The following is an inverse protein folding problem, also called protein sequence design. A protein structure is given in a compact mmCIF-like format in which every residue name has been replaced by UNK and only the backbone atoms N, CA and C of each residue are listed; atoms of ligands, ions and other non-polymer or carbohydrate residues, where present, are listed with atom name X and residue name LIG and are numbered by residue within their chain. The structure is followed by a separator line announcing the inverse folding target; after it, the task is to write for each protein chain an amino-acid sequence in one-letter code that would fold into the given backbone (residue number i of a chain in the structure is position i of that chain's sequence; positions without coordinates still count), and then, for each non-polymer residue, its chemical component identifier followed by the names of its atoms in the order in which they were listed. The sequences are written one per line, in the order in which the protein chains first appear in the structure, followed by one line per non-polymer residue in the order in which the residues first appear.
data_IF_679925396727
#
_entry.id   IF_679925396727
#
_cell.length_a   1.000
_cell.length_b   1.000
_cell.length_c   1.000
_cell.angle_alpha   90.00
_cell.angle_beta   90.00
_cell.angle_gamma   90.00
#
_symmetry.space_group_name_H-M   'P 1'
#
loop_
_entity.id
_entity.type
_entity.pdbx_description
1 polymer ?
#
# COMPACT_ATOMS: atom_id res chain seq x y z
N UNK A 1 41.46 -9.97 -35.30
CA UNK A 1 40.25 -8.94 -34.64
C UNK A 1 39.31 -8.43 -35.40
N UNK A 2 39.22 -8.81 -37.20
CA UNK A 2 38.14 -8.21 -38.10
C UNK A 2 36.46 -9.02 -37.55
N UNK A 3 36.87 -10.02 -37.11
CA UNK A 3 35.32 -10.92 -36.49
C UNK A 3 34.59 -10.03 -35.15
N UNK A 4 35.61 -9.07 -34.05
CA UNK A 4 35.48 -8.90 -33.15
C UNK A 4 34.32 -7.67 -32.86
N UNK A 5 34.77 -6.76 -34.24
CA UNK A 5 34.16 -5.50 -34.52
C UNK A 5 32.34 -5.69 -34.68
N UNK A 6 31.80 -6.38 -35.19
CA UNK A 6 30.59 -6.80 -35.33
C UNK A 6 29.51 -7.27 -34.39
N UNK A 7 30.70 -7.82 -33.28
CA UNK A 7 29.91 -8.32 -32.11
C UNK A 7 29.77 -7.16 -31.07
N UNK A 8 30.86 -6.35 -31.07
CA UNK A 8 31.26 -4.94 -30.32
C UNK A 8 30.07 -4.14 -30.43
N UNK A 9 29.77 -3.49 -31.84
CA UNK A 9 28.70 -3.13 -32.16
C UNK A 9 27.37 -3.43 -32.15
N UNK A 10 26.89 -5.04 -32.24
CA UNK A 10 25.57 -5.54 -31.67
C UNK A 10 25.55 -5.69 -30.30
N UNK A 11 26.49 -5.76 -29.29
CA UNK A 11 26.42 -5.75 -27.91
C UNK A 11 26.26 -3.99 -27.78
N UNK A 12 26.37 -3.28 -28.33
CA UNK A 12 26.29 -1.80 -28.01
C UNK A 12 25.47 -1.16 -28.67
N UNK A 13 24.44 -1.70 -29.88
CA UNK A 13 22.76 -1.64 -30.19
C UNK A 13 21.95 -2.49 -29.24
N UNK A 14 22.39 -3.75 -28.34
CA UNK A 14 21.27 -4.29 -27.69
C UNK A 14 21.35 -3.51 -26.95
N UNK A 15 22.65 -2.88 -26.32
CA UNK A 15 22.28 -2.06 -24.85
C UNK A 15 21.47 -0.78 -24.80
N UNK A 16 21.80 -0.31 -26.07
CA UNK A 16 20.91 0.71 -26.19
C UNK A 16 19.62 0.91 -26.35
N UNK A 17 19.47 -0.32 -27.15
CA UNK A 17 17.81 -0.83 -27.26
C UNK A 17 16.97 -0.91 -25.76
N UNK A 18 17.73 -1.73 -24.91
CA UNK A 18 17.22 -2.19 -23.96
C UNK A 18 17.49 -0.42 -22.83
N UNK A 19 18.26 0.16 -22.75
CA UNK A 19 18.20 1.46 -21.80
C UNK A 19 16.70 2.28 -22.58
N UNK A 20 16.57 2.45 -24.22
CA UNK A 20 15.57 2.79 -24.47
C UNK A 20 14.14 3.40 -24.50
N UNK A 21 14.49 1.69 -24.10
CA UNK A 21 13.17 0.51 -23.90
C UNK A 21 12.67 1.00 -23.11
N UNK A 22 13.74 1.04 -21.78
CA UNK A 22 13.54 1.31 -19.99
C UNK A 22 13.09 2.42 -20.12
N UNK A 23 13.44 3.63 -20.75
CA UNK A 23 13.12 5.23 -20.74
C UNK A 23 11.49 5.57 -20.90
N UNK A 24 11.38 4.75 -22.42
CA UNK A 24 10.23 4.78 -23.01
C UNK A 24 9.25 3.98 -22.38
N UNK A 25 9.31 2.74 -22.04
CA UNK A 25 8.38 1.76 -20.87
C UNK A 25 8.67 1.53 -20.00
N UNK A 26 9.07 2.29 -18.44
CA UNK A 26 9.45 1.77 -17.49
C UNK A 26 8.21 1.54 -16.84
N UNK A 27 8.90 0.02 -16.00
CA UNK A 27 8.12 -0.70 -15.23
C UNK A 27 7.40 0.13 -14.27
N UNK A 28 5.91 0.04 -14.18
CA UNK A 28 5.45 0.73 -12.96
C UNK A 28 5.67 2.14 -13.09
N UNK A 29 5.90 2.79 -13.77
CA UNK A 29 5.50 4.37 -14.22
C UNK A 29 4.88 4.43 -15.33
N UNK A 30 3.70 5.69 -15.19
CA UNK A 30 2.36 5.81 -16.30
C UNK A 30 3.01 6.16 -17.60
N UNK A 31 4.32 6.41 -17.85
CA UNK A 31 4.38 6.80 -18.95
C UNK A 31 6.25 7.04 -19.23
N UNK A 32 6.62 7.49 -20.18
CA UNK A 32 8.21 7.60 -20.58
C UNK A 32 8.69 8.56 -19.52
N UNK A 33 10.03 8.17 -18.95
CA UNK A 33 10.56 8.88 -17.91
C UNK A 33 11.28 10.40 -18.30
N UNK A 34 11.44 10.23 -19.65
CA UNK A 34 11.33 11.90 -19.94
C UNK A 34 10.33 13.07 -20.13
N UNK A 35 8.95 12.53 -20.16
CA UNK A 35 7.86 12.98 -19.76
C UNK A 35 7.16 12.78 -18.22
N UNK A 36 8.36 12.70 -17.27
CA UNK A 36 8.13 13.02 -15.84
C UNK A 36 8.81 14.86 -15.67
N UNK A 37 7.89 15.81 -15.59
CA UNK A 37 8.84 17.13 -15.54
C UNK A 37 7.70 17.56 -14.07
N UNK A 38 7.14 16.81 -13.71
CA UNK A 38 6.11 17.52 -12.37
C UNK A 38 7.24 17.47 -11.14
N UNK A 39 7.35 18.27 -10.00
CA UNK A 39 8.37 18.47 -9.43
C UNK A 39 7.84 17.82 -8.14
N UNK A 40 8.13 17.21 -7.39
CA UNK A 40 7.32 16.97 -5.88
C UNK A 40 8.43 16.92 -4.55
N UNK A 41 8.27 17.33 -3.65
CA UNK A 41 8.79 17.87 -2.86
C UNK A 41 8.80 16.72 -1.52
N UNK A 42 9.55 15.46 -1.30
CA UNK A 42 9.39 14.68 -0.47
C UNK A 42 9.37 15.18 0.73
N UNK A 43 9.78 16.79 1.26
CA UNK A 43 9.84 17.08 2.37
C UNK A 43 11.18 16.93 3.14
N UNK A 44 11.45 16.96 4.81
CA UNK A 44 12.62 16.86 5.18
C UNK A 44 13.76 16.28 4.81
N UNK A 45 13.03 14.91 4.96
CA UNK A 45 14.21 13.75 4.67
C UNK A 45 14.36 13.45 2.93
N UNK A 46 13.87 13.84 2.13
CA UNK A 46 13.26 13.08 0.87
C UNK A 46 13.57 13.68 -0.63
N UNK A 47 14.18 15.28 -0.33
CA UNK A 47 14.52 16.14 -1.21
C UNK A 47 13.38 16.16 -2.23
N UNK A 48 13.84 17.17 -3.63
CA UNK A 48 12.65 16.63 -4.63
C UNK A 48 12.92 15.85 -5.78
N UNK A 49 11.77 15.44 -5.90
CA UNK A 49 11.77 14.07 -6.76
C UNK A 49 10.65 14.67 -8.51
N UNK A 50 11.31 14.82 -9.33
CA UNK A 50 10.68 14.37 -10.86
C UNK A 50 9.21 13.45 -10.64
N UNK A 51 8.46 13.22 -10.87
CA UNK A 51 7.59 12.21 -11.32
C UNK A 51 6.64 12.60 -12.43
N UNK A 52 5.90 11.93 -13.41
CA UNK A 52 5.23 11.74 -13.94
C UNK A 52 3.63 12.71 -13.37
N UNK A 53 3.21 13.31 -14.74
CA UNK A 53 2.42 14.31 -13.63
C UNK A 53 0.87 14.01 -13.14
N UNK A 54 0.47 12.87 -13.38
CA UNK A 54 -0.44 12.49 -12.90
C UNK A 54 -0.40 11.44 -11.40
N UNK A 55 0.76 11.18 -11.48
CA UNK A 55 1.84 10.67 -9.83
C UNK A 55 2.20 11.88 -9.53
N UNK A 56 2.05 13.07 -9.86
CA UNK A 56 2.34 14.31 -8.83
C UNK A 56 0.73 14.51 -8.24
N UNK A 57 -0.25 15.00 -8.96
CA UNK A 57 -1.51 14.91 -8.63
C UNK A 57 -1.65 14.12 -7.39
N UNK A 58 -1.76 13.02 -7.99
CA UNK A 58 -1.71 12.02 -6.71
C UNK A 58 -1.20 12.12 -5.48
N UNK A 59 0.26 12.60 -5.54
CA UNK A 59 1.09 12.93 -4.15
C UNK A 59 0.15 14.08 -3.70
N UNK A 60 0.02 15.02 -4.46
CA UNK A 60 -0.73 16.14 -3.39
C UNK A 60 -2.35 16.17 -3.43
N UNK A 61 -3.11 15.13 -3.99
CA UNK A 61 -3.94 14.46 -3.32
C UNK A 61 -4.33 14.04 -1.90
N UNK A 62 -3.32 12.86 -1.92
CA UNK A 62 -2.70 11.86 -0.71
C UNK A 62 -2.68 13.24 0.46
N UNK A 63 -1.48 14.37 0.10
CA UNK A 63 -1.56 15.22 1.25
C UNK A 63 -2.31 16.02 1.95
N UNK A 64 -3.06 16.97 0.42
CA UNK A 64 -4.28 17.45 0.82
C UNK A 64 -5.25 16.76 1.60
N UNK A 65 -5.35 15.34 1.59
CA UNK A 65 -6.47 14.30 2.60
C UNK A 65 -6.02 14.13 3.24
N UNK A 66 -4.63 13.77 3.82
CA UNK A 66 -4.04 13.71 4.83
C UNK A 66 -4.46 14.97 6.13
N UNK A 67 -4.00 16.54 5.36
CA UNK A 67 -3.78 17.82 6.51
C UNK A 67 -5.10 17.87 7.01
N UNK A 68 -6.44 18.19 5.77
CA UNK A 68 -7.62 17.64 5.89
C UNK A 68 -8.61 17.39 6.60
N UNK A 69 -7.85 16.03 7.23
CA UNK A 69 -8.42 15.03 8.14
C UNK A 69 -7.37 15.05 9.14
N UNK A 70 -6.94 16.41 9.57
CA UNK A 70 -6.26 16.49 10.90
C UNK A 70 -5.32 15.30 11.16
N UNK A 71 -4.58 14.76 10.09
CA UNK A 71 -3.67 13.22 10.77
C UNK A 71 -2.58 14.00 10.69
N UNK A 72 -1.47 13.39 11.83
CA UNK A 72 -0.24 13.98 12.23
C UNK A 72 0.67 13.22 11.83
N UNK A 73 1.91 13.42 11.44
CA UNK A 73 2.92 12.62 11.06
C UNK A 73 3.32 11.89 11.94
N UNK A 74 3.71 10.22 11.51
CA UNK A 74 4.17 9.71 12.52
C UNK A 74 2.63 8.35 12.94
N UNK A 75 1.95 8.92 12.77
CA UNK A 75 0.24 8.17 12.79
C UNK A 75 0.36 6.95 12.49
N UNK A 76 0.09 5.56 13.20
CA UNK A 76 0.33 4.28 12.51
C UNK A 76 -0.52 3.86 11.25
N UNK A 77 -0.60 3.26 10.47
CA UNK A 77 -1.11 2.84 9.49
C UNK A 77 -1.50 1.66 9.11
N UNK A 78 -2.38 1.06 8.87
CA UNK A 78 -2.30 -0.50 8.33
C UNK A 78 -2.85 0.13 6.78
N UNK A 79 -1.94 -0.70 5.77
CA UNK A 79 -2.36 0.29 4.36
C UNK A 79 -2.58 -1.32 4.13
N UNK A 80 -4.21 -1.63 3.76
CA UNK A 80 -5.21 -2.92 3.53
C UNK A 80 -5.49 -3.11 2.06
N UNK A 81 -4.41 -1.56 0.93
CA UNK A 81 -5.02 -1.68 -0.35
C UNK A 81 -4.51 -2.71 -1.39
N UNK A 82 -3.41 -3.43 -0.73
CA UNK A 82 -2.41 -4.41 -0.98
C UNK A 82 -1.62 -4.22 -2.56
N UNK A 83 -2.23 -2.78 -2.71
CA UNK A 83 -1.00 -2.83 -3.72
C UNK A 83 -0.54 -1.30 -4.36
N UNK A 84 -0.52 -0.29 -3.19
CA UNK A 84 0.03 0.77 -2.71
C UNK A 84 1.36 1.06 -2.10
N UNK A 85 2.35 1.16 -2.12
CA UNK A 85 3.45 1.08 -2.22
C UNK A 85 3.99 2.37 -2.20
N UNK A 86 4.72 3.24 -1.15
CA UNK A 86 4.96 4.55 -0.94
C UNK A 86 4.03 5.74 -0.58
N UNK A 87 2.58 5.01 -0.59
CA UNK A 87 1.23 5.67 0.16
C UNK A 87 1.47 6.19 0.97
N UNK A 88 2.01 5.46 2.22
CA UNK A 88 1.91 5.69 3.43
C UNK A 88 3.98 6.40 3.67
N UNK A 89 4.76 6.41 3.01
CA UNK A 89 5.47 7.56 2.94
C UNK A 89 5.36 8.58 2.47
N UNK A 90 4.34 8.83 1.55
CA UNK A 90 3.27 10.00 1.06
C UNK A 90 2.94 10.85 2.11
N UNK A 91 2.22 10.20 2.76
CA UNK A 91 1.28 10.56 4.27
C UNK A 91 2.03 11.05 5.18
N UNK A 92 3.57 10.52 4.69
CA UNK A 92 3.93 10.79 6.47
C UNK A 92 3.53 9.92 7.79
N UNK A 93 3.09 8.91 7.44
CA UNK A 93 2.39 7.76 8.12
C UNK A 93 3.98 6.74 9.36
N UNK A 94 3.50 6.29 9.93
CA UNK A 94 4.09 5.47 10.06
C UNK A 94 3.66 3.90 10.07
N UNK A 95 4.33 3.03 9.10
CA UNK A 95 3.74 2.02 8.30
C UNK A 95 3.57 0.28 9.93
N UNK A 96 2.44 0.46 9.84
CA UNK A 96 2.01 -0.73 11.35
C UNK A 96 1.82 -2.17 10.02
N UNK A 97 2.94 -3.01 10.79
CA UNK A 97 3.32 -4.29 10.62
C UNK A 97 4.06 -4.71 9.36
N UNK A 98 3.65 -3.82 8.28
CA UNK A 98 4.39 -3.81 7.09
C UNK A 98 4.36 -2.20 6.48
N UNK A 99 5.56 -2.03 5.57
CA UNK A 99 5.71 -0.66 5.08
C UNK A 99 4.15 -0.75 3.62
N UNK A 100 3.73 -2.09 3.76
CA UNK A 100 2.81 -1.69 3.04
C UNK A 100 2.09 -3.87 3.06
N UNK A 101 1.44 -3.58 2.61
CA UNK A 101 0.51 -5.25 3.23
C UNK A 101 0.06 -5.70 1.79
N UNK A 102 1.24 -6.74 0.77
CA UNK A 102 0.60 -7.54 -0.29
C UNK A 102 -0.11 -8.17 -0.73
N UNK A 103 -1.18 -8.06 -1.53
CA UNK A 103 -2.37 -8.33 -2.05
C UNK A 103 -2.57 -9.59 -2.80
N UNK A 104 -3.24 -10.45 -2.82
CA UNK A 104 -3.10 -11.75 -3.73
C UNK A 104 -3.13 -11.37 -5.11
N UNK A 105 -1.72 -11.10 -5.71
CA UNK A 105 -1.44 -11.00 -7.11
C UNK A 105 -1.54 -12.46 -8.00
N UNK A 106 -2.50 -12.11 -9.02
CA UNK A 106 -2.65 -13.45 -10.14
C UNK A 106 -1.13 -14.95 -10.01
N UNK A 107 -1.74 -15.85 -9.43
CA UNK A 107 -0.88 -17.23 -9.16
C UNK A 107 0.11 -16.92 -7.94
N UNK A 108 -0.64 -16.03 -7.09
CA UNK A 108 0.83 -15.67 -5.65
C UNK A 108 -0.85 -15.63 -4.32
N UNK A 109 -1.81 -16.74 -4.56
CA UNK A 109 -2.25 -16.86 -3.33
C UNK A 109 -1.82 -16.90 -1.92
N UNK A 110 -2.22 -16.26 -1.02
CA UNK A 110 -2.26 -16.60 0.79
C UNK A 110 -2.11 -15.39 1.26
N UNK A 111 -2.05 -13.79 0.49
CA UNK A 111 -1.86 -12.71 1.34
C UNK A 111 -2.45 -12.45 2.55
N UNK A 112 -3.82 -12.95 2.45
CA UNK A 112 -4.42 -12.72 3.76
C UNK A 112 -4.31 -13.52 5.00
N UNK A 113 -3.19 -14.77 4.69
CA UNK A 113 -2.35 -15.08 5.55
C UNK A 113 -1.49 -14.95 6.16
N UNK A 114 -0.31 -14.00 5.14
CA UNK A 114 0.49 -13.57 5.80
C UNK A 114 0.25 -11.99 6.75
N UNK A 115 -1.01 -10.92 5.59
CA UNK A 115 -1.08 -10.48 6.57
C UNK A 115 -1.95 -10.42 7.96
N UNK A 116 -2.82 -11.53 7.97
CA UNK A 116 -3.00 -12.01 9.31
C UNK A 116 -1.91 -12.09 10.22
N UNK A 117 -1.50 -13.06 9.79
CA UNK A 117 0.27 -13.22 10.84
C UNK A 117 1.14 -11.74 11.05
N UNK A 118 0.95 -10.86 10.49
CA UNK A 118 1.57 -9.61 10.35
C UNK A 118 1.19 -8.91 11.70
N UNK A 119 -0.50 -8.87 11.45
CA UNK A 119 -1.36 -7.51 12.38
C UNK A 119 -1.09 -8.79 13.12
N UNK A 120 -1.19 -9.84 13.62
CA UNK A 120 -0.94 -11.26 14.89
C UNK A 120 0.55 -10.24 15.63
N UNK A 121 1.55 -10.23 14.84
CA UNK A 121 2.91 -9.53 15.56
C UNK A 121 2.66 -8.17 16.22
N UNK A 122 1.59 -7.19 15.79
CA UNK A 122 2.11 -6.09 15.84
C UNK A 122 1.33 -5.56 17.72
N UNK A 123 2.48 -4.32 18.24
CA UNK A 123 1.35 -4.80 20.01
C UNK A 123 0.35 -3.77 19.45
N UNK A 124 -0.71 -4.60 20.46
CA UNK A 124 -2.20 -3.93 21.04
C UNK A 124 -2.48 -2.29 20.61
N UNK A 125 -1.41 -1.73 21.64
CA UNK A 125 -1.25 -0.21 21.72
C UNK A 125 -1.51 0.28 20.35
N UNK A 126 -0.20 -0.01 19.76
CA UNK A 126 -0.25 0.42 17.94
C UNK A 126 -1.25 0.15 17.13
N UNK A 127 -1.93 -1.15 17.73
CA UNK A 127 -3.31 -0.97 16.64
C UNK A 127 -4.26 -0.66 16.75
N UNK A 128 -4.49 -0.07 18.38
CA UNK A 128 -5.65 0.50 18.91
C UNK A 128 -4.92 1.82 17.93
N UNK A 129 -4.28 2.92 17.66
CA UNK A 129 -4.14 4.11 17.42
C UNK A 129 -3.88 3.57 15.76
N UNK A 130 -4.30 2.96 15.07
CA UNK A 130 -3.67 2.46 13.60
C UNK A 130 -4.82 3.17 12.98
N UNK A 131 -4.46 3.94 12.29
CA UNK A 131 -5.64 3.92 10.73
C UNK A 131 -5.71 3.43 9.59
N UNK A 132 -6.67 2.94 8.94
CA UNK A 132 -6.54 2.12 7.35
C UNK A 132 -6.53 3.05 6.15
N UNK A 133 -5.57 2.79 5.41
CA UNK A 133 -5.79 2.57 4.48
C UNK A 133 -6.58 1.66 3.28
N UNK A 134 -7.33 2.01 2.54
CA UNK A 134 -8.35 0.85 2.17
C UNK A 134 -8.68 1.05 0.77
N UNK A 135 -8.84 0.12 -0.25
CA UNK A 135 -9.40 0.39 -1.77
C UNK A 135 -10.27 -0.69 -1.93
N UNK A 136 -11.70 -0.47 -1.27
CA UNK A 136 -12.50 -1.47 -1.83
C UNK A 136 -12.99 -2.07 -2.84
N UNK A 137 -12.87 -1.63 -4.22
CA UNK A 137 -12.97 -1.73 -5.71
C UNK A 137 -11.53 -2.48 -5.94
N UNK A 138 -10.81 -2.31 -5.22
CA UNK A 138 -9.45 -2.15 -5.65
C UNK A 138 -9.16 -4.15 -6.18
N UNK A 139 -8.13 -4.61 -7.22
CA UNK A 139 -7.95 -6.17 -7.65
C UNK A 139 -7.01 -7.09 -6.47
N UNK A 140 -6.69 -6.05 -5.90
CA UNK A 140 -5.87 -6.76 -4.70
C UNK A 140 -6.34 -6.43 -3.17
N UNK A 141 -7.16 -5.78 -2.85
CA UNK A 141 -7.98 -5.79 -1.83
C UNK A 141 -7.86 -6.76 -0.66
N UNK A 142 -7.39 -5.99 0.42
CA UNK A 142 -8.16 -7.59 1.80
C UNK A 142 -9.18 -7.07 2.21
N UNK A 143 -9.73 -8.23 2.47
CA UNK A 143 -11.61 -8.60 3.01
C UNK A 143 -11.49 -7.66 4.07
N UNK A 144 -12.43 -6.89 4.59
CA UNK A 144 -13.14 -6.13 5.36
C UNK A 144 -12.61 -6.72 7.35
N UNK A 145 -13.04 -7.98 7.04
CA UNK A 145 -13.04 -9.02 7.78
C UNK A 145 -11.38 -8.75 8.54
N UNK A 146 -10.43 -8.69 7.97
CA UNK A 146 -9.24 -8.70 8.04
C UNK A 146 -9.12 -7.78 9.63
N UNK A 147 -9.26 -7.01 9.62
CA UNK A 147 -9.28 -6.36 11.12
C UNK A 147 -9.59 -7.08 12.13
N UNK A 148 -10.58 -8.22 12.35
CA UNK A 148 -11.17 -8.90 13.48
C UNK A 148 -9.88 -9.86 14.23
N UNK A 149 -8.60 -10.19 13.33
CA UNK A 149 -7.79 -10.49 13.83
C UNK A 149 -6.91 -9.76 15.47
N UNK A 150 -7.86 -8.90 15.44
CA UNK A 150 -7.34 -7.47 16.29
C UNK A 150 -8.28 -7.26 17.31
N UNK A 151 -9.50 -7.55 16.72
CA UNK A 151 -10.62 -7.71 17.72
C UNK A 151 -11.28 -5.74 17.00
N UNK A 152 -11.18 -5.96 16.38
CA UNK A 152 -11.77 -4.53 15.23
C UNK A 152 -12.69 -5.15 14.12
N UNK A 153 -13.77 -4.21 13.97
CA UNK A 153 -14.91 -4.22 12.77
C UNK A 153 -14.60 -3.00 12.04
N UNK A 154 -14.09 -3.34 10.70
CA UNK A 154 -14.35 -1.77 9.80
C UNK A 154 -15.12 -0.86 9.61
N UNK A 155 -16.66 -1.73 9.67
CA UNK A 155 -17.72 -0.65 9.61
C UNK A 155 -18.37 -0.06 10.92
N UNK A 156 -17.80 -0.56 11.88
CA UNK A 156 -18.33 -0.05 13.35
C UNK A 156 -17.30 0.78 14.22
N UNK A 157 -16.31 0.43 14.05
CA UNK A 157 -14.90 0.95 14.20
C UNK A 157 -13.58 2.16 13.83
N UNK A 158 -14.11 1.93 12.64
CA UNK A 158 -13.15 3.20 11.88
C UNK A 158 -14.89 4.07 11.12
N UNK A 159 -14.55 5.26 10.70
CA UNK A 159 -15.39 5.92 10.19
C UNK A 159 -14.42 6.82 9.02
N UNK A 160 -14.69 6.73 8.09
CA UNK A 160 -13.97 7.54 6.75
C UNK A 160 -13.81 8.92 7.01
N UNK A 161 -12.32 9.84 7.29
CA UNK A 161 -11.48 10.68 7.27
C UNK A 161 -11.46 11.31 5.89
N UNK A 162 -10.95 10.55 4.64
CA UNK A 162 -11.27 10.93 3.58
C UNK A 162 -10.78 10.19 2.53
N UNK A 163 -10.92 10.77 1.48
CA UNK A 163 -10.72 9.96 -0.38
C UNK A 163 -9.91 10.91 -1.16
N UNK A 164 -9.22 9.61 -2.02
CA UNK A 164 -8.24 10.23 -3.02
C UNK A 164 -8.41 8.85 -3.89
N UNK A 165 -7.92 9.19 -5.46
CA UNK A 165 -7.82 8.40 -6.45
C UNK A 165 -6.85 7.57 -6.67
N UNK A 166 -6.59 6.89 -6.67
CA UNK A 166 -4.95 6.15 -7.09
C UNK A 166 -4.41 6.23 -8.15
N UNK A 167 -3.25 7.06 -8.48
CA UNK A 167 -2.37 7.49 -9.94
C UNK A 167 -3.25 6.45 -11.10
N UNK A 168 -3.56 7.12 -12.35
CA UNK A 168 -3.44 6.55 -13.41
C UNK A 168 -2.76 5.20 -13.44
N UNK A 169 -3.72 4.38 -14.04
CA UNK A 169 -3.26 2.81 -14.32
C UNK A 169 -1.81 2.94 -14.41
N UNK A 170 -0.67 2.04 -13.43
CA UNK A 170 0.65 1.84 -13.97
C UNK A 170 0.35 0.81 -14.91
N UNK A 171 1.21 1.02 -15.77
CA UNK A 171 1.13 -0.41 -17.64
C UNK A 171 0.86 -1.01 -17.38
N UNK A 172 0.10 -2.14 -16.13
CA UNK A 172 -0.81 -3.52 -16.19
C UNK A 172 -2.15 -3.03 -15.42
N UNK A 173 -2.58 -1.78 -15.07
CA UNK A 173 -4.28 -1.64 -14.42
C UNK A 173 -5.15 -1.20 -15.45
N UNK A 174 -6.20 -0.74 -15.57
CA UNK A 174 -6.48 -0.80 -15.97
C UNK A 174 -7.76 1.18 -16.43
N UNK A 175 -8.03 0.90 -14.89
CA UNK A 175 -8.96 2.10 -13.92
C UNK A 175 -8.50 2.16 -12.83
N UNK A 176 -8.59 4.13 -12.99
CA UNK A 176 -8.27 4.93 -11.56
C UNK A 176 -9.06 4.18 -10.17
N UNK A 177 -9.06 3.91 -9.29
CA UNK A 177 -9.65 3.24 -8.62
C UNK A 177 -9.18 4.32 -7.00
N UNK A 178 -10.51 4.71 -6.11
CA UNK A 178 -10.94 5.21 -5.21
C UNK A 178 -10.43 4.39 -3.84
N UNK A 179 -9.31 4.88 -2.92
CA UNK A 179 -8.45 5.31 -1.71
C UNK A 179 -9.45 5.47 -0.34
N UNK A 180 -9.75 4.69 0.05
CA UNK A 180 -10.42 5.78 1.58
C UNK A 180 -8.94 5.56 2.72
N UNK A 181 -9.17 6.98 3.46
CA UNK A 181 -8.41 6.77 4.83
C UNK A 181 -9.32 6.69 6.05
N UNK A 182 -9.44 6.02 6.80
CA UNK A 182 -9.78 5.55 7.63
C UNK A 182 -9.77 5.81 9.33
N UNK A 183 -10.17 6.76 10.03
CA UNK A 183 -9.71 6.92 11.50
C UNK A 183 -10.38 5.54 12.18
N UNK A 184 -9.70 5.44 13.58
CA UNK A 184 -10.61 4.63 14.55
C UNK A 184 -11.19 5.48 15.42
N UNK A 185 -12.48 5.19 15.82
CA UNK A 185 -13.57 5.51 16.38
C UNK A 185 -13.96 5.46 17.95
N UNK A 186 -13.45 4.18 18.50
CA UNK A 186 -12.68 3.80 19.70
C UNK A 186 -11.90 4.29 20.44
N UNK A 187 -11.99 4.41 22.07
CA UNK A 187 -10.76 5.28 22.69
C UNK A 187 -9.52 4.04 22.66
N UNK A 188 -8.85 4.33 23.10
CA UNK A 188 -7.31 3.57 22.43
C UNK A 188 -7.62 2.44 23.86
N UNK A 189 -7.87 2.45 24.48
CA UNK A 189 -8.25 1.76 25.88
C UNK A 189 -9.13 0.62 25.37
N UNK A 190 -10.20 1.07 24.69
CA UNK A 190 -11.40 0.30 24.72
C UNK A 190 -10.84 -0.66 23.60
N UNK A 191 -10.29 -0.34 22.37
CA UNK A 191 -9.34 -0.80 21.21
C UNK A 191 -8.10 -2.17 21.61
N UNK A 192 -7.31 -1.29 22.61
CA UNK A 192 -6.56 -2.33 23.08
C UNK A 192 -6.53 -3.63 23.90
N UNK A 193 -7.88 -3.08 24.71
CA UNK A 193 -8.13 -4.10 25.46
C UNK A 193 -9.16 -5.59 24.55
N UNK A 194 -9.69 -5.11 23.68
CA UNK A 194 -10.42 -5.66 22.57
C UNK A 194 -9.09 -6.47 21.23
N UNK A 195 -8.40 -5.81 21.35
CA UNK A 195 -7.14 -6.82 20.62
C UNK A 195 -6.58 -7.57 21.37
N UNK A 196 -6.42 -7.73 23.01
CA UNK A 196 -5.64 -7.88 23.46
C UNK A 196 -6.48 -9.75 24.11
N UNK A 197 -7.71 -9.00 23.66
CA UNK A 197 -8.71 -10.08 24.13
C UNK A 197 -8.87 -11.13 22.77
N UNK A 198 -8.78 -10.75 21.57
CA UNK A 198 -9.02 -11.34 20.47
C UNK A 198 -7.68 -11.98 20.33
N UNK A 199 -6.34 -11.36 20.36
CA UNK A 199 -5.00 -12.28 20.36
C UNK A 199 -5.21 -13.41 21.14
N UNK A 200 -5.72 -13.47 22.89
CA UNK A 200 -5.78 -14.32 23.53
C UNK A 200 -7.07 -15.58 22.94
N UNK A 201 -7.87 -15.31 22.65
CA UNK A 201 -8.85 -16.66 22.11
C UNK A 201 -8.47 -16.85 20.80
N UNK A 202 -7.42 -16.26 19.52
CA UNK A 202 -6.82 -17.28 18.77
C UNK A 202 -5.41 -18.09 18.99
N UNK A 203 -5.34 -17.75 20.57
CA UNK A 203 -4.15 -18.55 20.67
C UNK A 203 -4.46 -19.65 21.38
N UNK A 204 -5.66 -20.16 21.58
CA UNK A 204 -5.99 -20.78 22.59
C UNK A 204 -6.04 -22.41 21.66
N UNK A 205 -5.33 -23.45 21.96
CA UNK A 205 -5.19 -25.04 21.32
C UNK A 205 -6.88 -25.41 21.25
N UNK A 206 -7.40 -24.91 19.98
CA UNK A 206 -9.09 -25.55 19.73
C UNK A 206 -9.39 -24.91 18.43
N UNK A 207 -9.20 -23.68 18.46
CA UNK A 207 -9.45 -22.91 16.91
C UNK A 207 -9.51 -22.88 15.81
N UNK A 208 -8.52 -24.10 15.40
CA UNK A 208 -8.57 -24.59 14.28
C UNK A 208 -8.93 -24.49 12.77
N UNK A 209 -9.77 -24.32 12.99
CA UNK A 209 -10.81 -24.19 11.45
C UNK A 209 -11.63 -25.57 10.83
N UNK A 210 -12.78 -25.13 10.91
CA UNK A 210 -14.10 -25.90 10.31
C UNK A 210 -14.30 -25.42 9.27
N UNK A 211 -13.46 -24.65 8.19
CA UNK A 211 -14.02 -23.46 6.96
C UNK A 211 -13.35 -23.98 6.06
N UNK A 212 -12.64 -24.69 5.69
CA UNK A 212 -12.10 -25.06 4.57
C UNK A 212 -13.03 -26.49 4.07
N UNK A 213 -13.61 -26.10 3.93
CA UNK A 213 -15.27 -26.75 2.71
C UNK A 213 -15.95 -25.64 2.46
N UNK A 214 -15.92 -25.46 0.83
CA UNK A 214 -16.78 -24.86 0.12
C UNK A 214 -16.46 -23.25 -0.09
N UNK A 215 -15.83 -22.74 -1.50
CA UNK A 215 -16.12 -23.20 -2.41
C UNK A 215 -15.28 -22.46 -3.72
#
# INVERSE_FOLDING_TARGET
MALLLPFAFGAQFITAGQILFGVEKPYYQPGPLRKADYLVDLGDRGGALRVAPSTGVFIEAVRKTVDQAGFQAGTPVIDLTGRSPGTLHVMGASSTGQPWLIGNFPGMPGSNRVATQVLRGVACPELARAWLLIEPEGPFRFPATITSVFGADQSRDFSIAGSFSSPDPLSNFTEARTQYLMRPTRSVEEASQACTEAKAALAQPGSSNKSEARE
#
